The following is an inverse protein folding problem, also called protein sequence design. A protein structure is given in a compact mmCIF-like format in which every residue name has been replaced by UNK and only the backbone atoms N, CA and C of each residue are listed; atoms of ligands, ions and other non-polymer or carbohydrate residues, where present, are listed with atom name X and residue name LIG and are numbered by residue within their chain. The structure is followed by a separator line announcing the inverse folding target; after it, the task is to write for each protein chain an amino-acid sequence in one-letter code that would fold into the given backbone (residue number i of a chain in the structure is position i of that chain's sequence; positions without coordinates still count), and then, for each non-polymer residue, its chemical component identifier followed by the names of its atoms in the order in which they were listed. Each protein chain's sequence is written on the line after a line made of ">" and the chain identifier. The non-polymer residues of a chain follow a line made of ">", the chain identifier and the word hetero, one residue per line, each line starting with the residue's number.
data_IF_951212834434
#
_entry.id   IF_951212834434
#
_cell.length_a   1.000
_cell.length_b   1.000
_cell.length_c   1.000
_cell.angle_alpha   90.00
_cell.angle_beta   90.00
_cell.angle_gamma   90.00
#
_symmetry.space_group_name_H-M   'P 1'
#
loop_
_entity.id
_entity.type
_entity.pdbx_description
1 polymer ?
#
# COMPACT_ATOMS: atom_id res chain seq x y z
N UNK A 1 17.94 -88.59 15.89
CA UNK A 1 17.56 -87.34 15.15
C UNK A 1 17.78 -86.37 15.97
N UNK A 2 18.42 -85.40 16.05
CA UNK A 2 19.20 -84.01 16.74
C UNK A 2 18.14 -82.87 15.83
N UNK A 3 17.08 -81.96 16.44
CA UNK A 3 16.13 -81.12 16.12
C UNK A 3 17.44 -79.92 16.13
N UNK A 4 18.30 -79.38 15.61
CA UNK A 4 18.42 -77.94 15.82
C UNK A 4 17.31 -76.64 15.64
N UNK A 5 17.15 -75.75 16.46
CA UNK A 5 16.01 -75.24 16.77
C UNK A 5 17.46 -73.44 16.53
N UNK A 6 17.32 -72.73 15.28
CA UNK A 6 17.78 -71.97 14.75
C UNK A 6 16.67 -70.75 15.64
N UNK A 7 17.38 -70.14 16.79
CA UNK A 7 16.63 -68.51 16.94
C UNK A 7 17.30 -67.64 15.95
N UNK A 8 16.14 -67.20 15.06
CA UNK A 8 16.39 -65.80 14.32
C UNK A 8 16.34 -64.36 16.07
N UNK A 9 17.29 -64.06 15.68
CA UNK A 9 17.48 -62.54 16.74
C UNK A 9 17.59 -61.70 15.57
N UNK A 10 16.24 -61.38 15.95
CA UNK A 10 16.24 -60.16 14.97
C UNK A 10 16.70 -58.95 15.38
N UNK A 11 17.45 -58.05 15.04
CA UNK A 11 18.33 -56.95 15.61
C UNK A 11 17.20 -56.05 15.17
N UNK A 12 16.24 -54.88 16.09
CA UNK A 12 15.48 -53.55 15.97
C UNK A 12 16.83 -53.31 15.77
N UNK A 13 17.00 -52.38 14.70
CA UNK A 13 18.00 -51.04 14.53
C UNK A 13 16.59 -50.11 15.61
N UNK A 14 16.39 -49.56 16.60
CA UNK A 14 16.06 -48.35 16.88
C UNK A 14 17.02 -47.83 16.14
N UNK A 15 17.10 -46.81 15.16
CA UNK A 15 17.40 -45.59 15.23
C UNK A 15 16.69 -44.14 15.83
N UNK A 16 17.61 -43.62 16.56
CA UNK A 16 17.46 -42.75 17.58
C UNK A 16 16.08 -42.11 16.91
N UNK A 17 14.97 -41.73 16.70
CA UNK A 17 14.05 -40.71 16.02
C UNK A 17 14.07 -39.12 17.18
N UNK A 18 15.31 -38.81 16.07
CA UNK A 18 15.30 -37.35 16.45
C UNK A 18 13.65 -36.85 16.66
N UNK A 19 13.58 -36.37 17.92
CA UNK A 19 11.82 -35.80 18.15
C UNK A 19 12.63 -34.16 16.87
N UNK A 20 11.47 -34.23 15.90
CA UNK A 20 10.83 -33.88 14.96
C UNK A 20 10.87 -32.01 16.36
N UNK A 21 11.39 -30.77 15.69
CA UNK A 21 11.17 -30.09 16.31
C UNK A 21 9.93 -29.28 15.84
N UNK A 22 8.76 -28.67 17.12
CA UNK A 22 7.68 -28.23 16.51
C UNK A 22 7.65 -27.37 15.56
N UNK A 23 6.25 -26.80 14.94
CA UNK A 23 6.05 -25.01 14.44
C UNK A 23 6.27 -24.48 15.71
N UNK A 24 5.93 -24.28 16.51
CA UNK A 24 6.20 -23.34 17.51
C UNK A 24 7.37 -23.17 18.40
N UNK A 25 8.05 -24.03 18.47
CA UNK A 25 9.39 -23.63 18.66
C UNK A 25 10.08 -23.42 17.70
N UNK A 26 10.00 -23.59 16.38
CA UNK A 26 10.83 -23.07 15.22
C UNK A 26 9.85 -21.03 15.26
N UNK A 27 8.64 -21.05 15.29
CA UNK A 27 8.70 -19.67 15.42
C UNK A 27 9.34 -19.16 16.68
N UNK A 28 9.03 -19.57 17.88
CA UNK A 28 9.43 -19.06 18.77
C UNK A 28 11.35 -18.93 18.68
N UNK A 29 12.04 -19.85 17.63
CA UNK A 29 13.32 -19.37 17.62
C UNK A 29 13.27 -18.57 16.60
N UNK A 30 12.43 -18.69 15.67
CA UNK A 30 12.35 -17.30 15.03
C UNK A 30 12.68 -15.93 15.35
N UNK A 31 11.43 -15.79 16.46
CA UNK A 31 11.18 -15.01 16.93
C UNK A 31 12.60 -14.05 17.85
N UNK A 32 13.09 -15.01 18.29
CA UNK A 32 13.91 -14.51 19.67
C UNK A 32 15.35 -14.10 18.66
N UNK A 33 15.44 -15.00 17.74
CA UNK A 33 16.57 -14.69 16.95
C UNK A 33 16.74 -13.62 16.04
N UNK A 34 15.30 -12.62 15.20
CA UNK A 34 15.60 -11.76 14.72
C UNK A 34 15.00 -10.22 15.79
N UNK A 35 14.61 -10.41 17.21
CA UNK A 35 14.29 -9.41 17.94
C UNK A 35 16.03 -8.98 18.39
N UNK A 36 17.42 -9.87 18.44
CA UNK A 36 18.39 -9.76 18.64
C UNK A 36 19.74 -9.50 17.43
N UNK A 37 19.22 -9.72 16.12
CA UNK A 37 19.95 -9.63 15.23
C UNK A 37 19.27 -9.28 13.83
N UNK A 38 17.94 -8.57 13.94
CA UNK A 38 17.24 -8.33 12.54
C UNK A 38 16.48 -9.73 12.01
N UNK A 39 15.93 -9.29 11.00
CA UNK A 39 15.34 -10.21 10.27
C UNK A 39 16.33 -10.64 9.05
N UNK A 40 17.19 -10.26 8.76
CA UNK A 40 18.17 -10.55 7.73
C UNK A 40 19.30 -10.88 8.64
N UNK A 41 19.33 -11.29 10.05
CA UNK A 41 20.77 -11.26 10.93
C UNK A 41 21.39 -12.61 10.18
N UNK A 42 22.86 -13.01 11.23
CA UNK A 42 23.42 -13.99 10.97
C UNK A 42 22.30 -14.96 11.73
N UNK A 43 22.24 -16.47 11.19
CA UNK A 43 21.90 -17.31 11.74
C UNK A 43 20.44 -17.73 11.30
N UNK A 44 19.57 -16.46 10.86
CA UNK A 44 18.37 -16.52 10.28
C UNK A 44 17.84 -17.53 9.53
N UNK A 45 18.89 -17.39 8.04
CA UNK A 45 18.39 -18.40 7.02
C UNK A 45 18.62 -19.61 7.36
N UNK A 46 20.22 -19.70 7.94
CA UNK A 46 20.06 -21.63 8.77
C UNK A 46 18.66 -21.67 9.54
N UNK A 47 17.98 -21.25 9.96
CA UNK A 47 17.07 -22.07 11.15
C UNK A 47 15.76 -21.99 9.85
N UNK A 48 15.54 -21.07 8.94
CA UNK A 48 14.94 -21.24 8.00
C UNK A 48 14.61 -21.99 6.89
N UNK A 49 15.71 -22.38 6.51
CA UNK A 49 16.33 -23.73 5.84
C UNK A 49 15.92 -24.91 6.69
N UNK A 50 15.94 -25.24 7.81
CA UNK A 50 15.82 -26.24 8.73
C UNK A 50 14.27 -26.36 9.11
N UNK A 51 13.67 -25.01 8.83
CA UNK A 51 11.85 -25.19 9.59
C UNK A 51 11.75 -25.52 8.16
N UNK A 52 11.97 -24.99 6.83
CA UNK A 52 11.39 -25.28 5.73
C UNK A 52 11.22 -26.76 5.65
N UNK A 53 12.47 -27.44 5.58
CA UNK A 53 12.80 -28.89 5.31
C UNK A 53 11.95 -29.81 6.50
N UNK A 54 11.92 -29.77 7.83
CA UNK A 54 10.81 -29.98 8.90
C UNK A 54 9.58 -30.07 8.30
N UNK A 55 8.94 -28.94 8.06
CA UNK A 55 7.84 -27.93 7.82
C UNK A 55 7.66 -27.80 6.19
N UNK A 56 7.38 -27.59 5.46
CA UNK A 56 7.19 -27.23 4.13
C UNK A 56 6.18 -26.43 4.17
N UNK A 57 4.82 -26.47 4.34
CA UNK A 57 3.38 -26.04 4.37
C UNK A 57 3.55 -25.55 5.47
N UNK A 58 4.50 -24.82 6.98
CA UNK A 58 4.14 -23.94 7.67
C UNK A 58 3.87 -22.53 7.19
N UNK A 59 2.92 -22.04 7.26
CA UNK A 59 2.68 -20.43 6.73
C UNK A 59 3.59 -19.35 7.55
N UNK A 60 3.80 -19.82 8.57
CA UNK A 60 4.76 -18.86 9.25
C UNK A 60 6.14 -19.21 9.14
N UNK A 61 6.69 -20.45 8.65
CA UNK A 61 7.35 -19.85 7.97
C UNK A 61 8.10 -19.19 6.59
N UNK A 62 6.61 -19.75 5.66
CA UNK A 62 6.72 -18.73 4.12
C UNK A 62 6.90 -17.35 4.77
N UNK A 63 5.82 -16.69 5.88
CA UNK A 63 6.23 -15.38 6.04
C UNK A 63 7.33 -15.05 6.39
N UNK A 64 8.00 -15.82 7.38
CA UNK A 64 9.66 -15.80 7.84
C UNK A 64 10.83 -15.91 6.69
N UNK A 65 10.34 -16.31 6.07
CA UNK A 65 10.60 -16.70 4.57
C UNK A 65 10.75 -15.52 3.98
N UNK A 66 9.35 -15.01 3.63
CA UNK A 66 9.28 -13.55 2.79
C UNK A 66 10.03 -12.50 3.75
N UNK A 67 10.07 -12.30 4.82
CA UNK A 67 10.55 -11.10 5.57
C UNK A 67 12.11 -11.27 5.72
N UNK A 68 12.90 -12.48 5.71
CA UNK A 68 14.00 -12.51 5.70
C UNK A 68 14.92 -12.23 4.16
N UNK A 69 14.01 -12.79 3.28
CA UNK A 69 14.58 -12.42 1.84
C UNK A 69 13.91 -11.17 1.56
N UNK A 70 13.34 -10.25 1.20
CA UNK A 70 12.65 -8.92 1.76
C UNK A 70 13.78 -7.99 2.47
N UNK A 71 13.95 -8.14 3.76
CA UNK A 71 15.02 -7.53 4.50
C UNK A 71 16.54 -7.81 3.70
N UNK A 72 17.13 -9.10 3.31
CA UNK A 72 17.75 -8.88 2.65
C UNK A 72 17.90 -8.24 1.34
N UNK A 73 17.19 -8.35 0.70
CA UNK A 73 17.08 -7.68 -0.67
C UNK A 73 17.51 -6.04 -0.94
N UNK A 74 17.56 -5.39 0.19
CA UNK A 74 17.14 -3.97 0.49
C UNK A 74 18.60 -3.54 1.06
N UNK A 75 19.35 -2.29 0.03
CA UNK A 75 20.37 -1.83 0.39
C UNK A 75 20.35 -0.24 -0.02
N UNK A 76 20.84 0.61 1.21
CA UNK A 76 20.11 1.73 1.07
C UNK A 76 21.42 3.02 1.37
N UNK A 77 21.08 4.18 0.44
CA UNK A 77 22.05 5.13 0.11
C UNK A 77 21.84 6.55 -0.12
N UNK A 78 22.53 6.98 0.36
CA UNK A 78 21.90 8.64 0.28
C UNK A 78 22.62 9.25 -1.45
N UNK A 79 21.67 9.49 -1.65
CA UNK A 79 22.18 10.46 -3.16
C UNK A 79 21.59 11.73 -3.22
N UNK A 80 22.10 12.67 -3.66
CA UNK A 80 22.07 14.08 -4.02
C UNK A 80 21.14 13.75 -4.85
N UNK A 81 19.88 14.65 -5.49
CA UNK A 81 18.95 14.93 -6.12
C UNK A 81 18.31 16.45 -6.38
N UNK A 82 18.02 16.73 -7.96
CA UNK A 82 17.53 18.01 -7.95
C UNK A 82 16.00 17.66 -8.07
N UNK A 83 15.80 17.78 -7.26
CA UNK A 83 14.29 17.68 -6.69
C UNK A 83 13.49 18.10 -5.64
N UNK A 84 12.44 18.58 -5.21
CA UNK A 84 12.28 18.82 -3.69
C UNK A 84 11.49 17.57 -2.77
N UNK A 85 11.34 16.80 -3.76
CA UNK A 85 10.48 15.72 -3.30
C UNK A 85 10.86 13.97 -3.98
N UNK A 86 11.27 13.23 -3.11
CA UNK A 86 11.65 11.99 -3.65
C UNK A 86 10.53 11.07 -2.57
N UNK A 87 9.75 10.15 -3.66
CA UNK A 87 8.52 9.07 -3.28
C UNK A 87 7.65 9.80 -2.22
N UNK A 88 7.59 11.34 -2.65
CA UNK A 88 6.63 11.93 -1.96
C UNK A 88 6.77 12.50 -0.66
N UNK A 89 8.18 12.48 -0.18
CA UNK A 89 8.91 12.25 0.83
C UNK A 89 9.94 13.82 0.75
N UNK A 90 9.71 14.73 1.65
CA UNK A 90 10.98 15.92 1.83
C UNK A 90 12.76 15.24 2.16
N UNK A 91 13.37 15.68 1.45
CA UNK A 91 14.91 15.52 1.81
C UNK A 91 14.97 15.10 3.03
N UNK A 92 16.04 14.38 2.86
CA UNK A 92 16.71 13.80 4.19
C UNK A 92 17.68 14.79 4.81
N UNK A 93 18.26 15.15 4.10
CA UNK A 93 19.08 16.70 4.48
C UNK A 93 19.06 17.82 3.06
N UNK A 94 18.37 19.07 3.18
CA UNK A 94 18.33 20.05 2.11
C UNK A 94 19.35 20.70 2.80
N UNK A 95 20.20 20.81 1.38
CA UNK A 95 21.20 21.64 1.52
C UNK A 95 21.29 22.78 0.74
N UNK A 96 22.43 24.16 0.98
CA UNK A 96 22.81 24.85 0.07
C UNK A 96 24.49 24.43 -0.34
N UNK A 97 24.70 24.65 -1.60
CA UNK A 97 26.14 24.79 -2.35
C UNK A 97 26.74 26.19 -2.01
N UNK A 98 27.99 26.18 -2.07
CA UNK A 98 28.99 27.18 -2.15
C UNK A 98 28.51 28.08 -3.15
N UNK A 99 28.04 27.76 -4.10
CA UNK A 99 27.09 28.64 -5.08
C UNK A 99 25.93 29.16 -4.97
N UNK A 100 25.06 28.72 -3.93
CA UNK A 100 23.36 28.98 -3.79
C UNK A 100 22.39 27.74 -4.37
N UNK A 101 23.06 26.34 -4.73
CA UNK A 101 21.93 25.90 -5.97
C UNK A 101 21.84 25.14 -4.38
N UNK A 102 20.00 24.68 -4.62
CA UNK A 102 19.40 23.90 -3.30
C UNK A 102 20.16 22.55 -4.11
N UNK A 103 20.66 21.25 -3.10
CA UNK A 103 21.04 20.33 -3.04
C UNK A 103 20.40 19.49 -2.23
N UNK A 104 19.60 18.72 -2.38
CA UNK A 104 18.79 17.66 -1.51
C UNK A 104 18.81 16.26 -1.69
N UNK A 105 19.54 15.80 -0.38
CA UNK A 105 20.11 14.09 -0.17
C UNK A 105 18.50 13.73 0.49
N UNK A 106 18.67 12.71 -0.64
CA UNK A 106 17.49 11.40 -0.09
C UNK A 106 17.84 9.96 0.23
N UNK A 107 17.15 9.32 0.97
CA UNK A 107 17.44 7.78 0.89
C UNK A 107 16.67 7.18 0.01
N UNK A 108 17.84 6.69 -0.69
CA UNK A 108 17.09 5.57 -1.79
C UNK A 108 17.37 4.28 -1.40
N UNK A 109 16.63 3.15 -2.10
CA UNK A 109 17.11 1.53 -1.44
C UNK A 109 16.76 1.50 -2.74
N UNK A 110 17.85 0.33 -3.32
CA UNK A 110 18.13 -0.58 -4.51
C UNK A 110 18.24 -2.08 -3.92
N UNK A 111 17.15 -2.87 -4.46
CA UNK A 111 16.95 -3.97 -4.47
C UNK A 111 17.77 -4.79 -5.16
N UNK A 112 18.08 -6.48 -4.63
CA UNK A 112 18.81 -7.74 -5.07
C UNK A 112 17.29 -8.37 -6.25
N UNK A 113 17.06 -8.47 -6.99
CA UNK A 113 16.52 -9.00 -8.03
C UNK A 113 15.69 -10.68 -7.66
N UNK A 114 16.92 -11.22 -7.46
CA UNK A 114 16.52 -12.71 -6.70
C UNK A 114 16.46 -12.67 -5.66
N UNK A 115 16.67 -12.14 -4.66
CA UNK A 115 15.92 -12.33 -3.32
C UNK A 115 14.68 -11.50 -3.23
N UNK A 116 14.44 -10.22 -3.62
CA UNK A 116 13.23 -9.52 -4.17
C UNK A 116 12.22 -10.58 -4.41
N UNK A 117 12.82 -11.26 -5.72
CA UNK A 117 11.71 -12.37 -6.26
C UNK A 117 11.37 -13.76 -5.11
N UNK A 118 12.49 -14.32 -4.30
CA UNK A 118 12.16 -15.28 -3.48
C UNK A 118 11.21 -14.80 -2.50
N UNK A 119 11.51 -13.35 -2.00
CA UNK A 119 10.17 -13.19 -0.45
C UNK A 119 9.01 -12.66 -1.58
N UNK A 120 8.71 -12.83 -2.97
CA UNK A 120 7.63 -12.22 -3.76
C UNK A 120 7.02 -13.38 -3.68
N UNK A 121 7.91 -14.93 -3.88
CA UNK A 121 7.33 -16.38 -4.14
C UNK A 121 6.97 -16.79 -2.50
N UNK A 122 7.74 -16.27 -1.62
CA UNK A 122 7.27 -17.19 -0.12
C UNK A 122 5.85 -16.28 0.53
N UNK A 123 5.57 -14.80 -0.01
CA UNK A 123 4.45 -14.53 0.65
C UNK A 123 3.41 -14.95 -0.20
N UNK A 124 3.50 -15.04 -1.69
CA UNK A 124 2.48 -15.77 -2.53
C UNK A 124 2.27 -17.10 -1.80
N UNK A 125 2.86 -17.69 -1.57
CA UNK A 125 2.74 -19.22 -1.40
C UNK A 125 1.85 -19.11 0.20
N UNK A 126 2.49 -17.98 1.04
CA UNK A 126 1.41 -18.29 2.28
C UNK A 126 0.01 -17.47 1.90
N UNK A 127 -0.17 -16.34 1.30
CA UNK A 127 -1.17 -16.32 0.46
C UNK A 127 -2.39 -17.35 0.20
N UNK A 128 -1.58 -17.83 -0.65
CA UNK A 128 -1.94 -18.88 -0.91
C UNK A 128 -2.74 -20.48 -0.28
N UNK A 129 -2.74 -20.69 0.78
CA UNK A 129 -2.85 -21.17 2.41
C UNK A 129 -4.27 -20.88 2.85
N UNK A 130 -4.13 -19.07 2.35
CA UNK A 130 -5.42 -18.63 3.55
C UNK A 130 -5.57 -16.80 2.74
N UNK A 131 -6.07 -17.50 1.50
CA UNK A 131 -6.65 -16.32 0.68
C UNK A 131 -7.60 -14.83 1.04
N UNK A 132 -7.86 -15.30 2.73
CA UNK A 132 -8.74 -14.11 2.82
C UNK A 132 -8.32 -13.35 4.08
N UNK A 133 -6.64 -13.50 4.34
CA UNK A 133 -5.64 -13.20 5.00
C UNK A 133 -5.43 -11.37 4.35
N UNK A 134 -6.53 -10.52 4.91
CA UNK A 134 -5.94 -8.94 3.67
C UNK A 134 -4.67 -8.56 4.66
N UNK A 135 -4.11 -8.60 4.97
CA UNK A 135 -2.76 -8.40 6.05
C UNK A 135 -1.58 -8.50 4.87
N UNK A 136 -1.71 -10.14 4.56
CA UNK A 136 -0.64 -11.01 3.37
C UNK A 136 -1.27 -10.07 2.39
N UNK A 137 -2.47 -9.86 1.75
CA UNK A 137 -1.95 -9.53 0.38
C UNK A 137 -2.11 -8.01 0.34
N UNK A 138 -1.90 -7.33 1.63
CA UNK A 138 -1.43 -5.95 1.56
C UNK A 138 0.00 -5.73 1.95
N UNK A 139 1.00 -6.65 2.67
CA UNK A 139 2.35 -6.86 2.87
C UNK A 139 2.79 -7.30 1.58
N UNK A 140 2.34 -8.09 0.76
CA UNK A 140 2.76 -8.33 -0.90
C UNK A 140 2.89 -6.80 -1.49
N UNK A 141 1.69 -6.20 -1.44
CA UNK A 141 1.48 -5.54 -2.41
C UNK A 141 2.86 -3.77 -1.65
N UNK A 142 2.74 -3.90 -0.40
CA UNK A 142 3.74 -3.31 0.35
C UNK A 142 5.01 -3.26 -0.06
N UNK A 143 4.97 -4.34 -0.66
CA UNK A 143 7.05 -4.77 -0.89
C UNK A 143 7.04 -4.10 -1.91
N UNK A 144 6.25 -4.61 -3.22
CA UNK A 144 6.05 -4.51 -4.57
C UNK A 144 5.87 -3.05 -4.89
N UNK A 145 5.19 -1.93 -3.73
CA UNK A 145 5.65 -1.15 -4.07
C UNK A 145 6.97 -0.45 -3.57
N UNK A 146 7.27 -0.88 -2.81
CA UNK A 146 8.76 -0.50 -1.80
C UNK A 146 10.27 -0.43 -2.77
N UNK A 147 9.46 -1.58 -3.95
CA UNK A 147 10.80 -2.34 -5.01
C UNK A 147 10.79 -1.62 -6.09
N UNK A 148 9.22 -1.08 -6.69
CA UNK A 148 8.86 -0.07 -7.66
C UNK A 148 8.93 1.04 -7.99
N UNK A 149 9.21 1.34 -6.55
CA UNK A 149 9.40 2.80 -6.18
C UNK A 149 8.44 4.17 -6.92
N UNK A 150 9.01 4.21 -7.51
CA UNK A 150 8.19 5.75 -8.47
C UNK A 150 7.61 4.84 -9.74
N UNK A 151 7.26 3.93 -10.11
CA UNK A 151 6.82 3.07 -11.15
C UNK A 151 5.95 2.16 -10.64
N UNK A 152 5.04 2.28 -9.99
CA UNK A 152 4.06 1.34 -9.47
C UNK A 152 3.17 0.32 -10.14
N UNK A 153 3.85 -0.67 -11.20
CA UNK A 153 2.93 -1.12 -12.33
C UNK A 153 2.08 -2.74 -11.63
N UNK A 154 3.57 -3.34 -10.88
CA UNK A 154 3.15 -4.72 -10.30
C UNK A 154 2.36 -4.41 -9.35
N UNK A 155 2.79 -3.80 -8.18
CA UNK A 155 1.74 -3.33 -7.30
C UNK A 155 0.06 -2.74 -7.69
N UNK A 156 0.11 -2.35 -8.71
CA UNK A 156 -1.26 -1.89 -9.14
C UNK A 156 -1.82 -2.72 -9.58
N UNK A 157 -1.51 -3.67 -10.66
CA UNK A 157 -1.65 -4.91 -10.49
C UNK A 157 -2.60 -6.07 -9.85
N UNK A 158 -1.64 -5.96 -8.56
CA UNK A 158 -2.11 -7.10 -7.44
C UNK A 158 -3.66 -5.83 -6.92
N UNK A 159 -2.88 -4.84 -6.48
CA UNK A 159 -4.23 -3.85 -6.28
C UNK A 159 -5.51 -4.21 -6.72
N UNK A 160 -5.39 -4.02 -8.15
CA UNK A 160 -6.92 -4.55 -8.76
C UNK A 160 -7.14 -6.10 -8.42
N UNK A 161 -5.98 -6.89 -8.69
CA UNK A 161 -6.71 -8.22 -8.46
C UNK A 161 -7.38 -8.16 -7.14
N UNK A 162 -6.65 -7.89 -5.84
CA UNK A 162 -7.39 -7.89 -4.27
C UNK A 162 -8.78 -7.15 -4.65
N UNK A 163 -9.22 -6.37 -5.31
CA UNK A 163 -10.51 -5.49 -5.65
C UNK A 163 -11.26 -6.25 -6.47
N UNK A 164 -10.78 -6.81 -7.31
CA UNK A 164 -11.73 -7.81 -7.91
C UNK A 164 -12.36 -9.04 -7.35
N UNK A 165 -11.47 -9.53 -6.66
CA UNK A 165 -11.54 -10.85 -5.66
C UNK A 165 -12.31 -10.06 -4.28
N UNK A 166 -12.31 -9.09 -4.17
CA UNK A 166 -13.10 -8.55 -3.05
C UNK A 166 -14.65 -8.38 -3.67
N UNK A 167 -14.91 -8.33 -4.37
CA UNK A 167 -16.18 -8.24 -5.09
C UNK A 167 -16.82 -8.83 -5.97
N UNK A 168 -15.87 -9.68 -6.31
CA UNK A 168 -16.42 -10.63 -7.23
C UNK A 168 -16.51 -12.62 -5.58
N UNK A 169 -15.85 -12.35 -5.11
CA UNK A 169 -15.99 -13.66 -3.80
C UNK A 169 -16.17 -13.24 -3.11
N UNK A 170 -16.62 -12.27 -2.21
CA UNK A 170 -17.15 -11.41 -1.10
C UNK A 170 -16.37 -11.87 0.11
N UNK A 171 -15.32 -12.33 0.16
CA UNK A 171 -14.26 -13.31 1.43
C UNK A 171 -14.88 -12.55 2.62
N UNK A 172 -14.77 -13.21 3.84
CA UNK A 172 -14.35 -12.68 5.32
C UNK A 172 -13.05 -12.29 5.46
N UNK A 173 -12.63 -11.15 5.38
CA UNK A 173 -11.42 -10.51 5.08
C UNK A 173 -11.28 -10.77 7.23
N UNK A 174 -9.96 -11.27 7.07
CA UNK A 174 -9.34 -11.05 8.22
C UNK A 174 -8.16 -10.41 8.20
N UNK A 175 -8.12 -8.93 9.20
CA UNK A 175 -6.56 -8.59 9.32
C UNK A 175 -6.26 -8.60 10.89
N UNK A 176 -4.86 -8.86 11.01
CA UNK A 176 -4.33 -9.16 12.60
C UNK A 176 -4.41 -7.95 13.23
N UNK A 177 -4.35 -6.91 13.04
CA UNK A 177 -4.90 -5.50 14.33
C UNK A 177 -5.91 -5.06 13.39
N UNK A 178 -7.16 -5.62 12.58
CA UNK A 178 -8.15 -4.55 12.46
C UNK A 178 -9.22 -6.02 12.90
N UNK A 179 -9.21 -7.24 12.93
CA UNK A 179 -9.63 -8.04 13.34
C UNK A 179 -10.76 -8.80 11.22
N UNK A 180 -11.93 -8.33 11.79
CA UNK A 180 -12.80 -8.52 10.42
C UNK A 180 -12.81 -7.09 10.10
N UNK A 181 -12.86 -7.15 8.67
CA UNK A 181 -12.70 -5.66 7.41
C UNK A 181 -13.99 -5.55 6.86
N UNK A 182 -14.77 -4.47 7.07
CA UNK A 182 -15.74 -4.23 6.43
C UNK A 182 -15.41 -3.95 5.12
N UNK A 183 -16.73 -3.66 4.19
CA UNK A 183 -16.64 -3.22 3.02
C UNK A 183 -16.16 -1.56 2.91
N UNK A 184 -16.44 -0.73 4.01
CA UNK A 184 -16.49 0.78 4.26
C UNK A 184 -14.50 0.67 4.24
N UNK A 185 -14.01 -0.35 5.13
CA UNK A 185 -12.84 -0.16 5.89
C UNK A 185 -11.86 -0.53 4.49
N UNK A 186 -12.60 -1.63 3.62
CA UNK A 186 -11.41 -1.95 2.60
C UNK A 186 -11.39 -0.92 1.23
N UNK A 187 -12.69 0.01 1.16
CA UNK A 187 -12.85 0.70 0.54
C UNK A 187 -11.56 1.97 1.01
N UNK A 188 -11.96 2.06 2.36
CA UNK A 188 -10.62 2.89 2.96
C UNK A 188 -9.21 2.70 2.53
N UNK A 189 -9.03 0.99 2.65
CA UNK A 189 -7.51 0.98 2.55
C UNK A 189 -6.84 1.13 1.13
N UNK A 190 -8.14 0.82 0.21
CA UNK A 190 -7.83 1.23 -1.46
C UNK A 190 -7.44 2.50 -1.64
N UNK A 191 -8.50 3.86 -1.06
CA UNK A 191 -8.06 4.68 -1.01
C UNK A 191 -6.54 5.23 -0.37
N UNK A 192 -6.05 4.63 0.71
CA UNK A 192 -4.48 4.83 0.93
C UNK A 192 -3.82 4.99 0.27
N UNK A 193 -3.65 3.36 -1.11
CA UNK A 193 -2.97 3.66 -1.83
C UNK A 193 -3.40 4.31 -3.05
N UNK A 194 -4.06 4.81 -3.29
CA UNK A 194 -4.63 5.60 -3.91
C UNK A 194 -4.31 7.24 -3.63
N UNK A 195 -3.90 7.42 -2.44
CA UNK A 195 -3.24 8.55 -2.33
C UNK A 195 -2.01 8.36 -1.91
N UNK A 196 -1.34 7.36 -2.10
CA UNK A 196 0.13 7.09 -1.66
C UNK A 196 0.54 7.13 -3.51
N UNK A 197 0.34 7.16 -4.76
CA UNK A 197 0.18 7.24 -5.59
C UNK A 197 0.28 8.42 -5.97
N UNK A 198 -1.06 9.13 -5.99
CA UNK A 198 -0.64 10.73 -6.06
C UNK A 198 0.43 11.51 -5.31
N UNK A 199 0.75 10.95 -4.05
CA UNK A 199 1.84 11.80 -3.65
C UNK A 199 3.09 11.32 -3.67
N UNK A 200 3.38 10.28 -4.28
CA UNK A 200 5.08 9.73 -5.30
C UNK A 200 4.34 10.55 -6.02
N UNK A 201 3.84 10.94 -7.78
CA UNK A 201 3.89 12.39 -7.83
C UNK A 201 4.96 12.15 -9.22
N UNK A 202 5.02 10.91 -9.94
CA UNK A 202 5.51 10.02 -10.81
C UNK A 202 4.60 10.13 -11.79
N UNK A 203 4.91 10.04 -13.22
CA UNK A 203 3.79 9.80 -14.66
C UNK A 203 3.59 8.68 -13.85
N UNK A 204 4.17 6.89 -13.98
CA UNK A 204 3.64 5.88 -13.79
C UNK A 204 2.36 5.96 -12.44
N UNK A 205 3.41 6.79 -11.48
CA UNK A 205 2.49 6.44 -10.29
C UNK A 205 1.00 7.72 -10.18
N UNK A 206 1.23 8.32 -11.11
CA UNK A 206 -0.55 9.38 -11.57
C UNK A 206 -1.44 8.62 -12.14
N UNK A 207 -0.47 7.77 -13.50
CA UNK A 207 -1.51 6.90 -14.18
C UNK A 207 -2.39 5.55 -13.53
N UNK A 208 -0.80 4.92 -12.21
CA UNK A 208 -1.55 4.20 -11.11
C UNK A 208 -2.98 4.74 -10.71
N UNK A 209 -2.63 6.14 -9.80
CA UNK A 209 -3.85 6.56 -9.47
C UNK A 209 -5.22 6.75 -9.92
N UNK A 210 -4.99 7.10 -11.37
CA UNK A 210 -5.93 6.92 -12.22
C UNK A 210 -6.76 5.90 -12.49
N UNK A 211 -6.50 4.51 -12.93
CA UNK A 211 -6.09 3.50 -13.10
C UNK A 211 -7.01 3.15 -12.25
N UNK A 212 -6.12 2.85 -10.70
CA UNK A 212 -7.09 2.04 -9.46
C UNK A 212 -8.34 2.92 -9.45
N UNK A 213 -8.39 4.22 -9.13
CA UNK A 213 -10.17 5.02 -9.15
C UNK A 213 -10.61 4.67 -10.40
N UNK A 214 -10.92 3.87 -11.35
CA UNK A 214 -11.56 3.27 -12.49
C UNK A 214 -11.80 2.56 -12.34
N UNK A 215 -10.85 1.41 -11.77
CA UNK A 215 -10.75 0.37 -11.58
C UNK A 215 -12.09 0.19 -10.67
N UNK A 216 -12.22 0.76 -9.45
CA UNK A 216 -13.40 0.55 -8.60
C UNK A 216 -14.51 1.19 -8.81
N UNK A 217 -14.63 2.07 -9.87
CA UNK A 217 -15.95 2.73 -10.32
C UNK A 217 -16.43 1.91 -11.17
N UNK A 218 -15.96 0.73 -11.79
CA UNK A 218 -16.37 -0.63 -12.08
C UNK A 218 -17.62 -1.14 -11.20
N UNK A 219 -16.81 -1.52 -10.02
CA UNK A 219 -17.85 -2.12 -9.38
C UNK A 219 -18.82 -0.93 -8.19
N UNK A 220 -18.42 0.51 -8.23
CA UNK A 220 -19.09 1.17 -7.55
C UNK A 220 -19.10 2.78 -8.25
N UNK A 221 -20.16 3.05 -9.36
CA UNK A 221 -20.04 3.91 -10.36
C UNK A 221 -20.16 5.31 -9.55
N UNK A 222 -20.50 5.41 -8.59
CA UNK A 222 -20.88 6.59 -7.85
C UNK A 222 -20.21 6.97 -6.64
N UNK A 223 -19.29 5.92 -6.42
CA UNK A 223 -18.06 6.27 -4.89
C UNK A 223 -17.70 7.80 -5.06
N UNK A 224 -17.97 8.31 -4.28
CA UNK A 224 -17.56 9.57 -3.84
C UNK A 224 -16.23 9.63 -3.90
N UNK A 225 -15.66 8.79 -3.07
CA UNK A 225 -13.98 8.65 -2.91
C UNK A 225 -12.71 8.56 -4.23
N UNK A 226 -13.46 7.58 -5.03
CA UNK A 226 -12.66 7.41 -6.15
C UNK A 226 -13.59 8.51 -7.36
N UNK A 227 -14.28 8.83 -7.48
CA UNK A 227 -14.64 10.04 -8.24
C UNK A 227 -13.78 11.84 -7.91
N UNK A 228 -13.31 11.77 -6.67
CA UNK A 228 -12.91 12.85 -6.11
C UNK A 228 -11.22 12.59 -6.65
N UNK A 229 -11.08 11.52 -6.67
CA UNK A 229 -9.41 11.11 -7.25
C UNK A 229 -9.42 11.12 -8.77
N UNK A 230 -10.60 11.20 -9.77
CA UNK A 230 -10.55 11.32 -10.40
C UNK A 230 -10.49 13.43 -11.15
N UNK A 231 -11.25 13.21 -10.44
CA UNK A 231 -11.61 15.14 -10.29
C UNK A 231 -10.24 15.52 -10.06
N UNK A 232 -9.70 15.21 -9.31
CA UNK A 232 -8.17 15.69 -8.62
C UNK A 232 -7.26 14.97 -9.55
N UNK A 233 -7.33 13.82 -10.22
CA UNK A 233 -6.09 13.89 -11.56
C UNK A 233 -6.27 14.53 -12.69
N UNK A 234 -7.66 15.00 -13.39
CA UNK A 234 -7.42 15.88 -14.02
C UNK A 234 -7.64 17.68 -13.78
N UNK A 235 -7.47 17.63 -12.65
CA UNK A 235 -7.24 18.89 -11.91
C UNK A 235 -5.98 19.34 -12.20
N UNK A 236 -5.39 18.34 -11.75
CA UNK A 236 -3.78 17.91 -11.46
C UNK A 236 -3.09 18.50 -13.23
N UNK A 237 -3.86 17.76 -14.02
CA UNK A 237 -3.68 17.84 -15.41
C UNK A 237 -3.48 18.82 -16.80
N UNK A 238 -4.71 19.81 -15.73
CA UNK A 238 -5.46 20.93 -16.36
C UNK A 238 -6.48 20.91 -17.04
N UNK A 239 -7.39 19.56 -16.89
CA UNK A 239 -8.50 19.24 -17.88
C UNK A 239 -9.33 19.30 -16.88
N UNK A 240 -9.92 20.78 -16.68
CA UNK A 240 -10.44 21.53 -15.72
C UNK A 240 -12.02 21.24 -16.43
N UNK A 241 -12.00 20.75 -17.15
CA UNK A 241 -13.66 20.34 -18.09
C UNK A 241 -13.99 18.67 -17.37
N UNK A 242 -13.49 17.81 -17.39
CA UNK A 242 -13.30 16.53 -17.32
C UNK A 242 -13.27 16.73 -15.30
N UNK A 243 -11.95 17.63 -14.54
CA UNK A 243 -12.48 17.80 -13.29
C UNK A 243 -13.56 17.95 -12.88
N UNK A 244 -14.23 19.40 -13.22
CA UNK A 244 -15.71 19.91 -13.00
C UNK A 244 -16.41 18.74 -13.02
N UNK A 245 -16.76 17.81 -14.27
CA UNK A 245 -17.67 16.94 -14.67
C UNK A 245 -17.52 15.83 -13.09
N UNK A 246 -16.43 15.66 -12.53
CA UNK A 246 -16.10 14.45 -11.43
C UNK A 246 -16.81 14.97 -10.64
N UNK A 247 -16.32 16.37 -9.71
CA UNK A 247 -16.22 16.99 -8.64
C UNK A 247 -17.99 17.76 -8.41
N UNK A 248 -18.75 17.88 -9.78
CA UNK A 248 -20.37 18.35 -9.59
C UNK A 248 -20.96 16.42 -9.61
N UNK A 249 -20.82 15.24 -10.12
CA UNK A 249 -21.01 13.83 -9.98
C UNK A 249 -21.15 14.05 -8.41
N UNK A 250 -20.25 13.99 -7.36
CA UNK A 250 -19.93 14.11 -6.23
C UNK A 250 -21.07 14.73 -5.54
N UNK A 251 -20.85 15.71 -5.70
CA UNK A 251 -21.76 17.21 -4.72
C UNK A 251 -22.97 17.25 -5.74
N UNK A 252 -23.54 16.76 -6.34
CA UNK A 252 -24.79 16.21 -6.57
C UNK A 252 -25.60 15.37 -5.61
N UNK A 253 -24.67 14.52 -5.09
CA UNK A 253 -25.05 13.25 -3.60
C UNK A 253 -25.00 13.29 -2.79
N UNK A 254 -23.45 14.29 -2.77
CA UNK A 254 -22.59 14.78 -1.44
C UNK A 254 -22.43 16.12 -1.50
N UNK A 255 -23.32 16.87 -0.99
CA UNK A 255 -23.47 18.70 -1.42
C UNK A 255 -22.48 19.44 -0.27
N UNK A 256 -22.17 18.36 1.01
CA UNK A 256 -21.16 18.79 2.04
C UNK A 256 -19.84 17.72 1.48
N UNK A 257 -19.72 17.11 0.50
CA UNK A 257 -17.98 16.24 0.64
C UNK A 257 -17.52 17.51 0.45
N UNK A 258 -15.92 17.90 1.26
CA UNK A 258 -15.09 19.12 1.57
C UNK A 258 -14.38 18.98 0.54
N UNK A 259 -13.74 17.46 -0.02
CA UNK A 259 -12.72 17.35 -1.39
C UNK A 259 -13.31 17.98 -2.35
N UNK A 260 -14.28 17.27 -3.03
CA UNK A 260 -14.90 17.90 -4.19
C UNK A 260 -15.43 19.51 -4.16
N UNK A 261 -15.75 20.13 -3.04
CA UNK A 261 -15.98 21.92 -2.87
C UNK A 261 -14.56 22.09 -2.94
N UNK A 262 -13.85 22.10 -1.83
CA UNK A 262 -12.48 22.71 -1.68
C UNK A 262 -11.37 22.81 -3.37
N UNK A 263 -11.53 21.70 -3.98
CA UNK A 263 -10.79 21.46 -5.19
C UNK A 263 -11.43 22.24 -6.65
N UNK A 264 -12.71 22.03 -6.23
CA UNK A 264 -13.91 22.94 -7.25
C UNK A 264 -13.46 23.96 -7.28
N UNK A 265 -13.45 24.96 -5.97
CA UNK A 265 -13.00 26.45 -5.59
C UNK A 265 -11.82 26.49 -6.12
N UNK A 266 -10.61 25.90 -6.26
CA UNK A 266 -9.51 26.00 -6.30
C UNK A 266 -9.51 26.06 -8.04
N UNK A 267 -10.24 24.92 -8.25
CA UNK A 267 -10.58 24.66 -9.97
C UNK A 267 -10.67 25.56 -10.45
N UNK A 268 -12.06 26.54 -10.31
CA UNK A 268 -12.68 28.36 -10.68
C UNK A 268 -11.31 29.00 -10.52
N UNK A 269 -10.99 28.63 -9.87
CA UNK A 269 -9.55 29.89 -9.37
C UNK A 269 -8.66 30.14 -11.00
N UNK A 270 -8.17 29.34 -10.95
CA UNK A 270 -7.54 28.61 -12.06
C UNK A 270 -7.59 28.93 -12.91
N UNK A 271 -8.98 28.55 -13.36
CA UNK A 271 -9.63 29.33 -14.95
C UNK A 271 -10.14 30.75 -14.70
N UNK A 272 -9.36 31.28 -13.64
CA UNK A 272 -10.55 32.47 -13.15
C UNK A 272 -12.16 33.22 -13.63
N UNK A 273 -12.68 31.53 -13.36
CA UNK A 273 -14.34 31.58 -13.54
C UNK A 273 -14.53 32.01 -12.65
N UNK A 274 -14.89 33.37 -12.17
CA UNK A 274 -15.42 34.23 -11.11
C UNK A 274 -16.94 33.36 -10.65
N UNK A 275 -17.89 33.35 -12.21
CA UNK A 275 -19.14 32.85 -11.41
C UNK A 275 -19.31 31.58 -10.98
N UNK A 276 -18.45 30.28 -11.89
CA UNK A 276 -18.25 28.73 -11.03
C UNK A 276 -17.86 28.86 -9.87
N UNK A 277 -16.49 30.04 -9.74
CA UNK A 277 -16.04 30.01 -8.22
C UNK A 277 -17.48 30.31 -6.95
N UNK A 278 -18.14 31.52 -7.53
CA UNK A 278 -19.17 32.10 -6.43
C UNK A 278 -20.05 30.77 -6.41
N UNK A 279 -20.46 29.94 -7.49
CA UNK A 279 -21.29 28.82 -7.21
C UNK A 279 -20.99 27.78 -6.07
N UNK A 280 -19.87 27.70 -5.94
CA UNK A 280 -18.63 26.14 -5.21
C UNK A 280 -18.68 27.03 -3.92
N UNK A 281 -18.23 28.49 -3.29
CA UNK A 281 -18.32 28.85 -2.38
C UNK A 281 -20.07 28.96 -1.86
N UNK A 282 -20.68 29.38 -2.38
CA UNK A 282 -22.19 29.65 -2.31
C UNK A 282 -22.87 28.04 -1.44
N UNK A 283 -22.10 26.73 -1.95
CA UNK A 283 -22.39 25.35 -1.46
C UNK A 283 -21.59 25.09 -0.26
N UNK A 284 -20.03 25.72 -0.05
CA UNK A 284 -19.48 25.61 0.88
C UNK A 284 -19.82 26.61 2.28
N UNK A 285 -20.91 27.14 1.62
CA UNK A 285 -21.30 28.58 3.13
C UNK A 285 -22.77 28.11 3.38
N UNK A 286 -23.49 27.08 2.72
CA UNK A 286 -24.54 26.28 3.09
C UNK A 286 -23.83 25.08 4.03
N UNK A 287 -23.16 24.29 2.90
CA UNK A 287 -22.97 22.96 3.70
C UNK A 287 -21.35 22.58 4.13
N UNK A 288 -20.75 23.59 4.02
CA UNK A 288 -19.45 23.22 4.74
C UNK A 288 -19.10 22.64 5.89
N UNK A 289 -18.34 21.43 6.35
CA UNK A 289 -18.47 20.67 7.22
C UNK A 289 -18.33 21.64 8.88
N UNK A 290 -17.56 22.41 8.66
CA UNK A 290 -16.98 23.06 10.05
C UNK A 290 -17.36 24.73 9.94
N UNK A 291 -17.91 25.04 11.03
CA UNK A 291 -18.23 26.92 11.35
C UNK A 291 -17.28 27.05 10.57
N UNK A 292 -15.84 27.43 10.43
CA UNK A 292 -14.65 28.12 9.77
C UNK A 292 -14.71 27.81 8.66
N UNK A 293 -15.19 26.79 7.94
CA UNK A 293 -15.24 26.41 6.27
C UNK A 293 -16.62 27.50 5.55
N UNK A 294 -17.43 26.88 6.36
CA UNK A 294 -18.67 28.12 6.12
C UNK A 294 -18.24 29.53 5.98
N UNK A 295 -17.84 30.22 7.14
CA UNK A 295 -17.23 31.08 7.44
C UNK A 295 -16.52 32.10 6.48
N UNK A 296 -15.29 31.05 5.92
CA UNK A 296 -14.63 31.50 5.18
C UNK A 296 -15.03 31.78 3.51
N UNK A 297 -15.93 30.55 2.86
CA UNK A 297 -16.50 30.72 1.87
C UNK A 297 -17.61 32.08 2.14
N UNK A 298 -18.18 32.32 3.23
CA UNK A 298 -19.34 33.59 2.91
C UNK A 298 -18.21 34.67 3.10
N UNK A 299 -17.15 35.26 3.64
CA UNK A 299 -16.18 36.12 3.87
C UNK A 299 -15.61 36.31 2.20
N UNK A 300 -15.37 35.44 1.81
CA UNK A 300 -14.93 35.44 0.44
C UNK A 300 -16.34 35.83 -0.49
N UNK A 301 -17.35 34.94 -0.28
CA UNK A 301 -18.45 35.43 -1.36
C UNK A 301 -18.85 36.83 -1.07
N UNK A 302 -18.55 37.63 -0.02
CA UNK A 302 -18.80 39.10 0.29
C UNK A 302 -17.87 39.84 -0.29
N UNK A 303 -16.40 39.53 -0.18
CA UNK A 303 -15.68 40.37 -1.19
C UNK A 303 -15.55 40.63 -2.53
N UNK A 304 -16.54 39.74 -3.11
CA UNK A 304 -17.02 39.59 -4.56
C UNK A 304 -17.52 41.03 -4.79
N UNK A 305 -18.80 41.47 -3.98
CA UNK A 305 -19.79 42.19 -3.85
C UNK A 305 -19.19 43.95 -3.65
N UNK A 306 -17.82 43.81 -2.74
CA UNK A 306 -17.45 45.19 -2.25
C UNK A 306 -16.44 45.71 -3.58
N UNK A 307 -16.21 44.94 -4.73
CA UNK A 307 -15.41 45.38 -5.87
C UNK A 307 -16.33 45.65 -6.87
N UNK A 308 -17.23 46.96 -6.53
CA UNK A 308 -17.87 48.06 -7.51
C UNK A 308 -17.16 48.99 -8.04
#
# INVERSE_FOLDING_TARGET
>A
MKRILIILLSLSLALPLSAQVSKEEYLRRYNNLVERVGADGLGVETLLNKWEADWPEDTNQMLARFSFCFSRSQQSRIVPMDRERYMGNPPLIPMTDSLGNKVNYFEVYEYDDELFAAANAAIGKAIATRQNRLDWQLLKINALMAYEQESPEMALQELKALADFHFTRKPDWEHEQLGHVSAEQFDALVQDYCALFFRINSETSMEAFRSMSEHMLRYSKDHPLFLDNLGSYYLVKKDYKKAQKYYDQVLRKHPDDMTALKNSILMARAKKDVKLEKKYLSQMAAHGETEADRASAQARLDAFGTKR
#
